data_IF_339838912490
#
_entry.id   IF_339838912490
#
_cell.length_a   1.000
_cell.length_b   1.000
_cell.length_c   1.000
_cell.angle_alpha   90.00
_cell.angle_beta   90.00
_cell.angle_gamma   90.00
#
_symmetry.space_group_name_H-M   'P 1'
#
loop_
_entity.id
_entity.type
_entity.pdbx_description
1 polymer ?
#
# COMPACT_ATOMS: atom_id res chain seq x y z
N UNK A 1 5.48 -11.33 3.55
CA UNK A 1 4.60 -11.43 4.54
C UNK A 1 2.86 -11.28 4.28
N UNK A 2 2.33 -10.33 3.58
CA UNK A 2 1.09 -10.58 3.07
C UNK A 2 1.05 -11.35 2.02
N UNK A 3 1.33 -11.78 1.08
CA UNK A 3 0.93 -13.05 0.31
C UNK A 3 0.76 -13.95 1.16
N UNK A 4 1.96 -14.43 2.04
CA UNK A 4 1.75 -15.78 2.86
C UNK A 4 0.36 -15.90 3.35
N UNK A 5 0.02 -14.62 4.05
CA UNK A 5 -1.28 -14.89 4.99
C UNK A 5 -2.09 -14.97 4.40
N UNK A 6 -2.78 -14.23 2.80
CA UNK A 6 -3.51 -14.24 1.97
C UNK A 6 -3.58 -16.06 1.73
N UNK A 7 -2.28 -16.63 1.23
CA UNK A 7 -2.58 -18.06 0.92
C UNK A 7 -3.04 -18.88 1.69
N UNK A 8 -2.50 -18.94 2.75
CA UNK A 8 -2.98 -19.54 4.33
C UNK A 8 -4.13 -18.95 4.64
N UNK A 9 -4.85 -18.30 4.29
CA UNK A 9 -6.27 -17.85 4.63
C UNK A 9 -7.26 -18.14 3.11
N UNK A 10 -6.51 -18.75 2.15
CA UNK A 10 -7.45 -19.17 1.10
C UNK A 10 -7.86 -18.05 0.46
N UNK A 11 -7.16 -16.24 0.41
CA UNK A 11 -7.80 -15.45 -0.27
C UNK A 11 -7.43 -15.28 -1.39
N UNK A 12 -7.24 -14.50 -2.38
CA UNK A 12 -6.73 -14.62 -3.49
C UNK A 12 -5.58 -13.12 -3.58
N UNK A 13 -4.48 -13.55 -4.15
CA UNK A 13 -3.81 -12.27 -3.88
C UNK A 13 -3.28 -11.63 -4.90
N UNK A 14 -3.62 -10.22 -5.53
CA UNK A 14 -3.16 -9.70 -6.73
C UNK A 14 -1.63 -9.24 -6.50
N UNK A 15 -0.68 -8.87 -6.93
CA UNK A 15 0.25 -8.11 -7.04
C UNK A 15 0.69 -7.17 -8.36
N UNK A 16 0.68 -6.31 -7.63
CA UNK A 16 0.95 -4.87 -8.70
C UNK A 16 2.49 -4.51 -8.58
N UNK A 17 3.08 -5.15 -9.52
CA UNK A 17 5.01 -4.98 -9.11
C UNK A 17 4.84 -3.14 -9.27
N UNK A 18 5.85 -2.52 -8.49
CA UNK A 18 6.11 -0.75 -8.39
C UNK A 18 6.72 -0.36 -9.56
N UNK A 19 6.90 0.72 -9.67
CA UNK A 19 7.64 1.20 -10.64
C UNK A 19 9.35 1.18 -10.30
N UNK A 20 10.23 1.70 -11.62
CA UNK A 20 11.44 1.56 -11.25
C UNK A 20 12.25 2.13 -10.25
N UNK A 21 11.44 3.26 -9.56
CA UNK A 21 11.80 4.17 -8.65
C UNK A 21 10.83 3.42 -7.34
N UNK A 22 10.57 2.64 -7.27
CA UNK A 22 9.96 2.07 -6.51
C UNK A 22 8.32 2.85 -5.96
N UNK A 23 7.81 3.60 -6.51
CA UNK A 23 6.42 4.42 -6.26
C UNK A 23 5.77 3.68 -6.82
N UNK A 24 4.83 4.16 -6.91
CA UNK A 24 3.31 3.37 -7.25
C UNK A 24 3.10 3.04 -8.28
N UNK A 25 2.43 1.85 -9.34
CA UNK A 25 1.86 2.10 -10.31
C UNK A 25 0.27 2.29 -10.40
N UNK A 26 0.19 3.69 -10.44
CA UNK A 26 -1.55 3.49 -10.10
C UNK A 26 -2.40 2.83 -11.43
N UNK A 27 -2.04 3.47 -12.49
CA UNK A 27 -2.50 2.50 -13.58
C UNK A 27 -2.94 0.96 -13.63
N UNK A 28 -1.67 0.63 -13.22
CA UNK A 28 -1.54 -1.06 -13.07
C UNK A 28 -2.12 -1.63 -11.71
N UNK A 29 -2.71 -0.77 -10.65
CA UNK A 29 -3.37 -0.87 -9.36
C UNK A 29 -4.95 -0.65 -10.02
N UNK A 30 -5.24 0.59 -10.70
CA UNK A 30 -6.35 0.59 -10.94
C UNK A 30 -7.59 -0.09 -11.71
N UNK A 31 -6.43 -1.15 -12.64
CA UNK A 31 -6.87 -2.33 -13.70
C UNK A 31 -7.13 -3.77 -12.80
N UNK A 32 -6.47 -3.39 -11.82
CA UNK A 32 -6.63 -4.82 -10.67
C UNK A 32 -7.56 -4.69 -9.35
N UNK A 33 -8.43 -3.51 -9.26
CA UNK A 33 -8.84 -3.26 -8.06
C UNK A 33 -10.40 -3.99 -8.16
N UNK A 34 -11.01 -4.46 -8.91
CA UNK A 34 -12.17 -5.14 -8.83
C UNK A 34 -12.35 -6.51 -8.10
N UNK A 35 -13.37 -6.56 -7.49
CA UNK A 35 -13.53 -7.63 -6.11
C UNK A 35 -12.26 -7.71 -5.17
N UNK A 36 -11.76 -6.26 -5.09
CA UNK A 36 -10.44 -6.24 -3.99
C UNK A 36 -10.73 -5.20 -2.74
N UNK A 37 -10.53 -5.75 -1.56
CA UNK A 37 -11.31 -5.52 -0.15
C UNK A 37 -10.18 -4.51 1.00
N UNK A 38 -8.86 -5.42 0.35
CA UNK A 38 -7.66 -4.68 1.21
C UNK A 38 -6.62 -4.37 0.23
N UNK A 39 -6.13 -3.03 0.43
CA UNK A 39 -4.65 -2.79 -0.50
C UNK A 39 -3.74 -2.43 0.16
N UNK A 40 -2.20 -3.34 0.91
CA UNK A 40 -1.10 -3.22 1.37
C UNK A 40 -0.39 -2.29 0.66
N UNK A 41 0.24 -1.25 1.68
CA UNK A 41 1.21 -0.25 1.07
C UNK A 41 2.39 0.28 2.11
N UNK A 42 3.32 -0.36 1.58
CA UNK A 42 4.75 0.00 2.98
C UNK A 42 5.11 1.30 2.67
N UNK A 43 5.02 2.81 3.18
CA UNK A 43 5.75 3.79 3.06
C UNK A 43 6.08 3.67 4.36
N UNK A 44 7.52 4.36 5.04
CA UNK A 44 8.58 3.97 4.45
C UNK A 44 8.88 2.25 3.50
N UNK A 45 9.22 1.86 2.60
CA UNK A 45 8.92 0.74 2.36
C UNK A 45 9.80 -0.46 2.76
N UNK A 46 9.64 -1.67 2.86
CA UNK A 46 10.94 -2.53 3.45
C UNK A 46 11.00 -3.60 2.10
N UNK A 47 12.32 -3.60 1.53
CA UNK A 47 13.34 -3.15 2.28
C UNK A 47 14.17 -2.45 1.38
N UNK A 48 13.26 -1.31 0.70
CA UNK A 48 14.19 -0.15 0.01
C UNK A 48 14.31 1.24 0.55
N UNK A 49 13.60 1.15 1.56
CA UNK A 49 13.25 2.51 2.69
C UNK A 49 12.76 3.61 1.87
N UNK A 50 12.25 3.03 0.73
CA UNK A 50 11.46 4.54 0.05
C UNK A 50 10.05 4.71 0.16
N UNK A 51 10.21 6.08 0.36
CA UNK A 51 9.21 6.43 1.21
C UNK A 51 7.62 7.27 -0.30
N UNK A 52 6.76 6.36 -0.31
CA UNK A 52 5.62 6.74 -1.24
C UNK A 52 4.95 8.53 -1.43
N UNK A 53 5.33 8.91 -2.55
CA UNK A 53 4.81 10.06 -2.33
C UNK A 53 3.28 10.57 -2.21
N UNK A 54 2.99 11.36 -1.80
CA UNK A 54 1.94 11.61 -0.55
C UNK A 54 0.82 12.21 -1.54
N UNK A 55 1.09 12.81 -3.18
CA UNK A 55 0.10 12.56 -4.04
C UNK A 55 -0.29 11.54 -4.90
N UNK A 56 0.81 10.36 -4.87
CA UNK A 56 0.22 9.63 -5.25
C UNK A 56 -0.72 8.75 -4.35
N UNK A 57 -0.64 8.79 -2.87
CA UNK A 57 -1.50 8.27 -1.90
C UNK A 57 -2.30 8.81 -1.86
N UNK A 58 -2.52 9.76 -2.02
CA UNK A 58 -3.76 10.51 -1.99
C UNK A 58 -4.82 9.80 -3.03
N UNK A 59 -4.71 9.72 -4.59
CA UNK A 59 -5.18 9.32 -5.86
C UNK A 59 -5.62 7.85 -5.45
N UNK A 60 -4.47 7.30 -4.99
CA UNK A 60 -4.81 5.27 -3.84
C UNK A 60 -6.11 5.49 -3.29
N UNK A 61 -6.16 6.69 -2.34
CA UNK A 61 -7.14 6.46 -1.36
C UNK A 61 -8.58 7.06 -2.21
N UNK A 62 -8.51 8.33 -2.82
CA UNK A 62 -9.12 8.34 -3.92
C UNK A 62 -10.28 7.07 -4.54
N UNK A 63 -9.02 6.13 -5.35
CA UNK A 63 -9.85 5.22 -6.59
C UNK A 63 -10.24 4.05 -5.28
N UNK A 64 -9.92 3.83 -4.19
CA UNK A 64 -10.31 2.49 -3.51
C UNK A 64 -11.51 3.36 -2.29
N UNK A 65 -11.80 4.55 -2.45
CA UNK A 65 -12.45 5.22 -1.88
C UNK A 65 -14.09 4.67 -1.91
N UNK A 66 -14.90 4.11 -0.55
CA UNK A 66 -16.07 2.87 -0.45
C UNK A 66 -16.00 1.09 -1.08
N UNK A 67 -14.64 0.98 -1.79
CA UNK A 67 -14.39 0.05 -2.48
C UNK A 67 -13.82 -1.34 -1.34
N UNK A 68 -12.28 -0.53 -0.64
CA UNK A 68 -11.09 -1.47 -0.22
C UNK A 68 -10.93 -0.18 0.78
N UNK A 69 -10.21 -1.24 1.79
CA UNK A 69 -9.39 -0.26 2.82
C UNK A 69 -7.63 -0.34 2.67
N UNK A 70 -7.17 0.64 2.52
CA UNK A 70 -5.95 0.99 2.77
C UNK A 70 -5.18 0.58 3.91
N UNK A 71 -4.43 -0.13 3.54
CA UNK A 71 -3.05 -0.47 4.94
C UNK A 71 -2.08 0.27 4.99
N UNK A 72 -1.69 1.29 5.58
CA UNK A 72 -0.34 2.09 5.19
C UNK A 72 0.40 1.27 6.54
N UNK A 73 1.54 0.25 6.27
CA UNK A 73 2.25 -0.28 6.81
C UNK A 73 3.53 0.70 7.19
N UNK A 74 4.75 0.00 7.99
CA UNK A 74 5.79 0.83 8.15
C UNK A 74 7.58 -0.13 8.95
N UNK A 75 8.37 -0.13 8.32
CA UNK A 75 9.28 -1.10 9.22
C UNK A 75 8.98 -0.44 10.92
N UNK A 76 9.13 -2.11 11.56
CA UNK A 76 9.45 -1.58 12.66
C UNK A 76 10.93 -1.41 13.00
N UNK A 77 11.01 0.47 13.12
CA UNK A 77 12.83 0.33 13.84
C UNK A 77 12.44 0.94 15.03
N UNK A 78 13.75 0.72 15.96
CA UNK A 78 14.22 1.39 17.12
C UNK A 78 14.24 2.62 17.07
N UNK A 79 13.79 3.43 15.82
CA UNK A 79 14.03 5.39 15.89
C UNK A 79 12.87 5.69 15.52
N UNK A 80 11.63 4.99 15.61
CA UNK A 80 10.47 5.68 15.19
C UNK A 80 10.06 7.26 15.52
N UNK A 81 10.29 7.81 15.00
CA UNK A 81 9.88 9.19 15.02
C UNK A 81 8.69 9.20 14.77
N UNK A 82 7.72 9.31 15.35
CA UNK A 82 6.19 9.94 15.51
C UNK A 82 5.61 11.25 14.37
N UNK A 83 5.92 11.08 12.97
CA UNK A 83 4.84 11.52 12.52
C UNK A 83 3.58 11.64 12.09
N UNK A 84 2.75 12.39 13.04
CA UNK A 84 1.43 12.18 13.70
C UNK A 84 1.01 12.25 12.00
N UNK A 85 -0.56 11.67 11.49
CA UNK A 85 -1.21 12.13 10.60
C UNK A 85 -1.73 13.27 10.74
N UNK A 86 -1.77 14.35 9.97
CA UNK A 86 -2.45 15.59 10.30
C UNK A 86 -4.61 15.51 10.08
N UNK A 87 -4.44 15.41 11.61
CA UNK A 87 -5.92 15.41 11.29
C UNK A 87 -6.23 16.52 10.92
N UNK A 88 -6.96 16.68 9.96
CA UNK A 88 -7.77 17.76 9.11
C UNK A 88 -9.04 18.37 10.03
#
# INVERSE_FOLDING_TARGET
MYGVSTETFGVACRTVPSLSDWQLDLPGIAANLDGVKVVFVCSPNNPTGQVINPDDMRALLEMTRGKAIVIATKPISNSARRRRWPAG
#
